data_IF_116077872450
#
_entry.id   IF_116077872450
#
_cell.length_a   1.000
_cell.length_b   1.000
_cell.length_c   1.000
_cell.angle_alpha   90.00
_cell.angle_beta   90.00
_cell.angle_gamma   90.00
#
_symmetry.space_group_name_H-M   'P 1'
#
loop_
_entity.id
_entity.type
_entity.pdbx_description
1 polymer ?
#
# COMPACT_ATOMS: atom_id res chain seq x y z
N UNK A 1 67.88 1.65 38.54
CA UNK A 1 65.86 1.71 38.10
C UNK A 1 65.38 3.25 37.93
N UNK A 2 65.55 2.78 37.22
CA UNK A 2 64.55 4.78 36.52
C UNK A 2 63.65 5.07 36.66
N UNK A 3 63.41 6.18 37.50
CA UNK A 3 62.56 6.72 37.79
C UNK A 3 61.88 7.70 37.36
N UNK A 4 60.67 7.78 36.49
CA UNK A 4 60.44 8.79 35.57
C UNK A 4 58.98 9.50 36.89
N UNK A 5 58.69 10.97 37.15
CA UNK A 5 58.02 11.50 37.78
C UNK A 5 56.97 11.99 36.89
N UNK A 6 55.42 11.77 37.24
CA UNK A 6 54.72 12.93 36.52
C UNK A 6 53.71 13.60 37.16
N UNK A 7 53.54 14.75 36.74
CA UNK A 7 53.08 15.77 37.67
C UNK A 7 51.20 15.66 37.55
N UNK A 8 51.21 15.93 35.74
CA UNK A 8 49.88 15.98 35.25
C UNK A 8 49.86 14.32 34.56
N UNK A 9 47.99 15.17 33.72
CA UNK A 9 48.02 13.94 32.72
C UNK A 9 48.85 13.76 31.32
N UNK A 10 49.55 14.82 31.12
CA UNK A 10 50.49 14.98 29.39
C UNK A 10 51.63 14.28 30.65
N UNK A 11 52.24 14.09 31.09
CA UNK A 11 53.21 14.29 31.58
C UNK A 11 53.10 12.43 32.00
N UNK A 12 52.38 12.06 32.58
CA UNK A 12 51.61 10.50 32.66
C UNK A 12 51.79 9.93 31.40
N UNK A 13 51.37 10.30 30.25
CA UNK A 13 50.76 10.05 29.27
C UNK A 13 51.99 9.29 28.68
N UNK A 14 53.30 10.67 28.28
CA UNK A 14 54.51 10.92 27.64
C UNK A 14 55.53 9.51 28.70
N UNK A 15 55.41 9.58 29.89
CA UNK A 15 55.99 8.58 30.73
C UNK A 15 55.88 7.42 30.27
N UNK A 16 54.36 6.97 30.36
CA UNK A 16 54.23 5.52 29.81
C UNK A 16 54.73 5.20 28.20
N UNK A 17 54.33 6.66 27.67
CA UNK A 17 55.07 6.23 26.13
C UNK A 17 56.86 5.79 26.23
N UNK A 18 57.28 6.86 26.74
CA UNK A 18 59.20 6.23 27.22
C UNK A 18 59.32 5.33 27.38
N UNK A 19 58.56 4.88 28.80
CA UNK A 19 59.16 3.79 29.75
C UNK A 19 59.69 2.22 29.28
N UNK A 20 60.61 2.25 29.77
CA UNK A 20 61.48 0.67 29.46
C UNK A 20 60.78 0.09 30.43
N UNK A 21 61.10 -1.66 30.30
CA UNK A 21 60.71 -2.09 31.42
C UNK A 21 61.85 -2.51 32.28
N UNK A 22 60.86 -2.57 33.68
CA UNK A 22 61.36 -2.43 35.20
C UNK A 22 61.36 -0.84 35.51
N UNK A 23 61.07 -0.21 34.48
CA UNK A 23 61.31 1.30 35.30
C UNK A 23 60.06 2.00 35.76
N UNK A 24 60.05 2.65 36.65
CA UNK A 24 59.15 2.70 37.47
C UNK A 24 58.41 4.48 37.38
N UNK A 25 56.79 4.99 37.17
CA UNK A 25 56.34 5.93 37.10
C UNK A 25 55.80 5.98 38.70
N UNK A 26 56.29 7.57 39.00
CA UNK A 26 56.05 8.18 40.17
C UNK A 26 55.04 9.49 40.42
N UNK A 27 53.90 8.96 40.51
CA UNK A 27 52.65 9.79 40.40
C UNK A 27 52.17 10.59 42.28
N UNK A 28 51.90 11.86 42.50
CA UNK A 28 51.48 12.27 43.50
C UNK A 28 50.49 11.72 43.82
N UNK A 29 49.09 11.60 42.93
CA UNK A 29 47.90 11.19 43.10
C UNK A 29 46.98 10.89 41.75
N UNK A 30 46.23 9.62 42.13
CA UNK A 30 45.23 9.81 40.94
C UNK A 30 44.42 10.43 40.10
N UNK A 31 43.99 11.50 40.86
CA UNK A 31 43.40 12.89 40.47
C UNK A 31 44.74 13.81 39.85
N UNK A 32 45.81 13.75 39.75
CA UNK A 32 46.47 14.46 38.96
C UNK A 32 46.79 14.15 38.28
N UNK A 33 46.99 13.20 37.52
CA UNK A 33 47.14 12.31 36.34
C UNK A 33 46.10 11.70 35.26
N UNK A 34 44.72 11.86 36.04
CA UNK A 34 43.45 11.47 35.16
C UNK A 34 42.45 12.05 35.93
N UNK A 35 41.19 12.35 34.81
CA UNK A 35 40.26 12.92 35.28
C UNK A 35 38.87 11.85 35.44
N UNK A 36 39.07 10.87 35.18
CA UNK A 36 38.10 9.54 35.19
C UNK A 36 38.90 8.37 36.08
N UNK A 37 38.15 7.28 36.70
CA UNK A 37 39.05 6.48 37.11
C UNK A 37 38.93 5.13 36.28
N UNK A 38 38.54 5.42 34.90
CA UNK A 38 38.32 4.35 33.78
C UNK A 38 39.58 5.10 33.03
N UNK A 39 40.21 6.25 33.02
CA UNK A 39 41.20 6.72 32.34
C UNK A 39 42.55 6.66 32.87
N UNK A 40 42.60 6.75 34.25
CA UNK A 40 43.53 5.66 35.65
C UNK A 40 43.51 4.53 34.74
N UNK A 41 42.86 3.98 34.96
CA UNK A 41 43.18 1.92 34.63
C UNK A 41 43.45 1.85 33.33
N UNK A 42 42.67 2.21 32.52
CA UNK A 42 43.19 2.46 30.74
C UNK A 42 44.68 2.73 30.61
N UNK A 43 45.60 3.62 31.43
CA UNK A 43 46.79 4.09 31.17
C UNK A 43 47.83 2.87 32.34
N UNK A 44 46.87 2.81 33.54
CA UNK A 44 47.67 2.05 34.13
C UNK A 44 47.80 0.72 33.36
N UNK A 45 46.83 -0.28 33.03
CA UNK A 45 46.85 -1.32 32.02
C UNK A 45 48.20 -1.29 31.10
N UNK A 46 47.83 -0.19 30.36
CA UNK A 46 49.59 0.04 29.28
C UNK A 46 51.20 0.47 30.10
N UNK A 47 50.94 0.76 31.10
CA UNK A 47 51.62 1.30 31.61
C UNK A 47 52.50 -0.79 32.26
N UNK A 48 51.56 -1.68 32.62
CA UNK A 48 51.80 -2.84 33.22
C UNK A 48 52.41 -3.45 31.74
N UNK A 49 51.35 -3.11 30.75
CA UNK A 49 51.95 -4.22 29.44
C UNK A 49 53.21 -3.84 28.68
N UNK A 50 54.23 -2.96 29.39
CA UNK A 50 55.13 -2.44 28.96
C UNK A 50 56.21 -2.67 30.04
N UNK A 51 55.81 -3.27 30.97
CA UNK A 51 56.48 -4.20 32.43
C UNK A 51 56.93 -3.23 33.26
N UNK A 52 56.43 -1.61 32.81
CA UNK A 52 56.41 -0.25 34.14
C UNK A 52 55.72 -0.72 35.39
N UNK A 53 56.21 0.09 36.33
CA UNK A 53 56.16 -0.32 37.87
C UNK A 53 55.26 1.12 38.38
N UNK A 54 54.14 1.45 39.23
CA UNK A 54 53.58 2.33 39.44
C UNK A 54 53.49 2.81 40.86
N UNK A 55 54.00 4.02 41.38
CA UNK A 55 54.13 4.45 42.75
C UNK A 55 53.12 5.80 43.03
N UNK A 56 52.36 5.98 44.03
CA UNK A 56 50.91 6.58 44.26
C UNK A 56 51.19 7.48 45.55
N UNK A 57 51.94 8.63 45.87
CA UNK A 57 52.35 9.03 46.69
C UNK A 57 51.23 8.95 48.08
N UNK A 58 50.14 9.75 47.59
CA UNK A 58 48.74 10.28 48.05
C UNK A 58 47.73 8.93 48.65
N UNK A 59 47.49 8.14 47.69
CA UNK A 59 46.74 6.52 47.69
C UNK A 59 47.67 5.65 48.82
N UNK A 60 49.09 5.86 48.59
CA UNK A 60 49.94 4.48 49.47
C UNK A 60 50.10 3.78 48.60
N UNK A 61 49.40 3.54 47.36
CA UNK A 61 50.14 2.27 46.63
C UNK A 61 51.26 2.36 46.17
N UNK A 62 51.81 1.29 45.81
CA UNK A 62 53.47 0.53 45.59
C UNK A 62 53.34 -0.57 44.50
N UNK A 63 53.62 -0.70 43.53
CA UNK A 63 53.52 -1.90 42.74
C UNK A 63 54.43 -3.16 42.85
N UNK A 64 55.77 -2.47 43.28
CA UNK A 64 56.54 -3.29 43.22
C UNK A 64 56.85 -3.89 44.71
N UNK A 65 55.67 -3.91 45.89
CA UNK A 65 55.69 -4.06 46.86
C UNK A 65 54.43 -5.23 46.44
N UNK A 66 54.29 -6.64 47.71
CA UNK A 66 53.41 -7.35 47.20
C UNK A 66 51.93 -7.03 47.29
N UNK A 67 51.86 -5.69 48.62
CA UNK A 67 50.34 -5.37 48.47
C UNK A 67 50.24 -4.78 47.41
N UNK A 68 51.07 -4.45 46.41
CA UNK A 68 50.26 -3.47 44.88
C UNK A 68 50.67 -4.17 44.23
N UNK A 69 51.52 -5.44 44.07
CA UNK A 69 51.71 -6.34 42.90
C UNK A 69 50.33 -6.95 42.33
N UNK A 70 48.99 -7.04 43.02
CA UNK A 70 47.43 -7.02 42.68
C UNK A 70 46.81 -6.21 41.63
N UNK A 71 47.15 -4.81 42.09
CA UNK A 71 46.82 -3.91 41.05
C UNK A 71 46.88 -3.71 39.28
N UNK A 72 48.01 -4.04 39.20
CA UNK A 72 47.41 -4.42 37.36
C UNK A 72 47.01 -5.48 37.08
N UNK A 73 46.67 -6.67 37.60
CA UNK A 73 45.54 -8.06 36.95
C UNK A 73 44.46 -7.05 37.64
N UNK A 74 44.04 -6.87 38.67
CA UNK A 74 42.47 -6.51 39.07
C UNK A 74 42.13 -5.54 38.29
N UNK A 75 42.84 -4.39 37.59
CA UNK A 75 42.64 -3.05 36.88
C UNK A 75 42.48 -3.70 35.56
N UNK A 76 43.22 -5.00 35.06
CA UNK A 76 42.84 -5.65 33.73
C UNK A 76 42.14 -6.51 33.52
N UNK A 77 41.27 -6.96 35.00
CA UNK A 77 40.36 -7.70 34.75
C UNK A 77 39.03 -7.15 34.81
N UNK A 78 39.04 -5.99 35.50
CA UNK A 78 37.26 -5.26 35.62
C UNK A 78 37.38 -4.11 34.24
N UNK A 79 38.60 -3.67 33.62
CA UNK A 79 38.36 -3.32 32.14
C UNK A 79 37.78 -4.31 31.08
N UNK A 80 38.38 -5.26 31.12
CA UNK A 80 37.90 -6.80 30.19
C UNK A 80 36.36 -7.11 30.91
N UNK A 81 35.86 -6.69 32.08
CA UNK A 81 34.54 -6.90 32.76
C UNK A 81 33.66 -5.64 32.17
N UNK A 82 34.04 -4.87 32.07
CA UNK A 82 33.18 -3.31 31.42
C UNK A 82 33.38 -3.44 29.99
N UNK A 83 34.36 -3.65 29.16
CA UNK A 83 34.25 -4.22 27.86
C UNK A 83 33.15 -5.12 27.54
N UNK A 84 33.14 -6.48 28.17
CA UNK A 84 32.15 -7.36 27.99
C UNK A 84 30.56 -6.73 28.13
N UNK A 85 30.43 -6.31 28.84
CA UNK A 85 29.23 -5.68 29.42
C UNK A 85 29.02 -4.73 28.12
N UNK A 86 29.61 -4.17 27.87
CA UNK A 86 29.04 -3.09 26.65
C UNK A 86 28.95 -3.83 25.47
N UNK A 87 29.17 -4.90 24.91
CA UNK A 87 29.40 -6.04 23.86
C UNK A 87 28.13 -6.13 23.97
N UNK A 88 27.24 -6.90 25.12
CA UNK A 88 26.47 -7.55 25.65
C UNK A 88 25.48 -6.65 25.22
N UNK A 89 25.25 -5.22 25.82
CA UNK A 89 24.18 -3.97 25.57
C UNK A 89 24.01 -3.87 24.21
N UNK A 90 25.51 -3.79 23.22
CA UNK A 90 25.20 -3.21 22.26
C UNK A 90 24.69 -4.68 21.19
N UNK A 91 24.89 -5.79 21.28
CA UNK A 91 24.16 -6.76 20.95
C UNK A 91 22.45 -7.00 21.07
N UNK A 92 22.63 -7.17 22.36
CA UNK A 92 21.00 -6.87 22.34
C UNK A 92 20.41 -5.74 21.66
N UNK A 93 20.99 -4.42 21.47
CA UNK A 93 20.27 -3.51 21.11
C UNK A 93 20.39 -3.54 19.24
N UNK A 94 21.49 -4.69 18.66
CA UNK A 94 21.31 -4.41 17.62
C UNK A 94 20.45 -5.75 17.28
N UNK A 95 20.65 -6.60 18.29
CA UNK A 95 19.42 -7.91 17.73
C UNK A 95 17.88 -7.46 17.83
N UNK A 96 17.46 -6.01 18.86
CA UNK A 96 15.86 -4.98 18.81
C UNK A 96 16.01 -4.63 17.55
N UNK A 97 17.41 -3.71 16.69
CA UNK A 97 17.27 -3.16 15.83
C UNK A 97 16.90 -3.84 14.56
N UNK A 98 17.70 -4.79 14.78
CA UNK A 98 16.97 -5.92 13.70
C UNK A 98 16.08 -6.34 13.82
N UNK A 99 15.53 -6.90 14.62
CA UNK A 99 13.87 -6.99 14.79
C UNK A 99 13.01 -6.02 14.46
N UNK A 100 13.49 -5.43 14.71
CA UNK A 100 12.50 -3.73 14.61
C UNK A 100 12.70 -3.37 12.90
N UNK A 101 13.56 -4.16 11.93
CA UNK A 101 13.74 -3.77 10.96
C UNK A 101 14.10 -2.31 10.53
N UNK A 102 14.84 -1.59 11.51
CA UNK A 102 16.00 -0.44 11.08
C UNK A 102 17.21 -0.74 10.23
N UNK A 103 17.08 -1.79 10.16
CA UNK A 103 19.09 -2.18 9.23
C UNK A 103 18.63 -2.14 7.68
N UNK A 104 18.15 -1.33 7.07
CA UNK A 104 17.52 -1.17 5.22
C UNK A 104 18.88 -1.32 4.73
N UNK A 105 20.46 -1.65 5.44
CA UNK A 105 21.67 -1.44 4.52
C UNK A 105 21.93 -0.05 4.29
N UNK A 106 22.75 0.27 2.93
CA UNK A 106 23.38 1.40 2.44
C UNK A 106 22.35 1.71 1.68
N UNK A 107 22.11 3.68 2.06
CA UNK A 107 21.07 4.11 1.29
C UNK A 107 21.96 4.37 0.18
N UNK A 108 21.03 3.72 -0.92
CA UNK A 108 21.20 4.49 -2.61
C UNK A 108 21.07 5.96 -2.81
N UNK A 109 22.07 5.92 -3.93
CA UNK A 109 22.85 6.66 -4.09
C UNK A 109 22.10 8.13 -4.97
N UNK A 110 21.71 9.17 -4.48
CA UNK A 110 20.63 10.07 -4.45
C UNK A 110 21.21 10.24 -5.89
N UNK A 111 20.10 10.11 -7.07
CA UNK A 111 20.20 10.87 -8.74
C UNK A 111 18.72 11.57 -8.44
N UNK A 112 19.09 12.65 -9.56
CA UNK A 112 18.25 13.55 -10.45
C UNK A 112 16.82 12.50 -11.02
N UNK A 113 15.62 12.44 -10.50
CA UNK A 113 14.85 11.60 -11.66
C UNK A 113 14.69 12.47 -13.12
N UNK A 114 14.55 13.97 -13.02
CA UNK A 114 14.56 14.21 -14.02
C UNK A 114 15.67 14.16 -15.15
N UNK A 115 16.63 14.70 -14.24
CA UNK A 115 17.77 14.60 -15.27
C UNK A 115 18.10 13.05 -16.09
N UNK A 116 18.22 11.53 -15.00
CA UNK A 116 18.12 11.02 -15.19
C UNK A 116 17.01 9.96 -16.62
N UNK A 117 15.88 10.43 -16.63
CA UNK A 117 15.24 9.96 -17.42
C UNK A 117 15.46 10.88 -19.28
N UNK A 118 15.89 11.85 -18.99
CA UNK A 118 16.22 12.66 -20.25
C UNK A 118 17.59 12.05 -20.66
N UNK A 119 18.56 12.03 -19.81
CA UNK A 119 19.66 11.57 -19.82
C UNK A 119 19.28 10.21 -20.27
N UNK A 120 18.89 8.89 -20.30
CA UNK A 120 18.60 7.59 -20.33
C UNK A 120 17.95 7.75 -21.74
N UNK A 121 16.71 8.72 -21.71
CA UNK A 121 16.03 8.73 -23.47
C UNK A 121 16.91 9.31 -24.56
N UNK A 122 17.87 9.65 -23.81
CA UNK A 122 19.16 10.61 -25.05
C UNK A 122 19.79 8.86 -25.26
N UNK A 123 20.32 8.68 -24.50
CA UNK A 123 20.91 7.22 -24.64
C UNK A 123 20.45 5.71 -25.71
N UNK A 124 19.01 5.28 -25.22
CA UNK A 124 18.49 4.29 -25.83
C UNK A 124 18.04 5.41 -27.21
N UNK A 125 17.38 6.74 -27.27
CA UNK A 125 17.42 7.08 -28.71
C UNK A 125 18.95 7.25 -29.54
N UNK A 126 20.02 6.58 -29.10
CA UNK A 126 21.14 6.27 -29.37
C UNK A 126 22.36 7.83 -29.96
N UNK A 127 21.45 8.98 -29.18
CA UNK A 127 22.17 10.48 -29.32
C UNK A 127 23.60 9.96 -28.60
N UNK A 128 23.42 9.85 -26.97
CA UNK A 128 24.69 9.35 -26.50
C UNK A 128 25.25 8.09 -26.12
N UNK A 129 26.37 7.49 -26.29
CA UNK A 129 26.94 6.39 -25.42
C UNK A 129 26.64 6.35 -23.92
N UNK A 130 27.03 4.92 -23.48
CA UNK A 130 26.84 4.25 -22.36
C UNK A 130 27.76 5.45 -21.28
N UNK A 131 29.06 5.56 -22.06
CA UNK A 131 29.91 6.11 -21.01
C UNK A 131 29.61 7.74 -20.72
N UNK A 132 29.00 8.60 -22.06
CA UNK A 132 28.67 9.72 -21.82
C UNK A 132 27.82 9.79 -21.40
N UNK A 133 26.57 8.78 -21.13
CA UNK A 133 25.07 8.75 -20.33
C UNK A 133 25.85 8.73 -18.43
N UNK A 134 26.44 7.61 -18.15
CA UNK A 134 27.50 7.58 -16.66
C UNK A 134 27.97 8.86 -16.43
N UNK A 135 28.43 9.05 -17.03
CA UNK A 135 29.32 10.57 -16.81
C UNK A 135 28.59 11.80 -16.74
N UNK A 136 27.56 12.10 -17.58
CA UNK A 136 26.98 13.08 -17.12
C UNK A 136 25.94 12.81 -15.85
N UNK A 137 25.65 11.97 -15.81
CA UNK A 137 24.56 10.97 -13.98
C UNK A 137 26.17 11.22 -12.98
N UNK A 138 27.25 11.15 -13.34
CA UNK A 138 28.30 10.74 -12.53
C UNK A 138 28.13 9.62 -11.38
N UNK A 139 27.64 8.48 -11.93
CA UNK A 139 27.51 6.91 -11.71
C UNK A 139 28.04 6.08 -12.44
N UNK A 140 28.93 5.40 -11.61
CA UNK A 140 29.31 4.23 -11.82
C UNK A 140 28.53 3.20 -12.90
N UNK A 141 29.27 2.41 -13.57
CA UNK A 141 28.32 1.66 -14.56
C UNK A 141 27.39 0.86 -13.86
N UNK A 142 27.76 -0.29 -12.71
CA UNK A 142 26.78 -1.22 -12.02
C UNK A 142 25.54 -0.05 -11.46
N UNK A 143 25.96 0.94 -11.05
CA UNK A 143 24.97 1.54 -10.28
C UNK A 143 23.74 2.40 -11.47
N UNK A 144 24.05 2.61 -12.95
CA UNK A 144 24.03 3.15 -13.95
C UNK A 144 22.35 2.01 -14.23
N UNK A 145 23.14 1.12 -14.76
CA UNK A 145 22.43 -0.44 -15.05
C UNK A 145 21.55 -1.03 -13.98
N UNK A 146 21.62 -0.91 -12.89
CA UNK A 146 20.36 -1.48 -11.90
C UNK A 146 19.54 0.03 -11.63
N UNK A 147 19.67 0.77 -11.84
CA UNK A 147 18.60 2.36 -12.05
C UNK A 147 18.04 1.77 -13.11
N UNK A 148 18.22 1.48 -14.37
CA UNK A 148 17.43 1.36 -15.83
C UNK A 148 16.68 -0.14 -15.24
N UNK A 149 17.21 -0.78 -14.69
CA UNK A 149 16.61 -2.37 -14.51
C UNK A 149 15.32 -2.18 -12.80
N UNK A 150 15.79 -1.19 -12.57
CA UNK A 150 14.97 -0.94 -11.09
C UNK A 150 13.39 -0.16 -12.15
N UNK A 151 14.01 0.98 -12.70
CA UNK A 151 12.58 1.71 -13.53
C UNK A 151 11.87 0.93 -14.28
N UNK A 152 12.21 0.10 -15.22
CA UNK A 152 11.55 -0.96 -16.05
C UNK A 152 10.90 -1.85 -15.24
N UNK A 153 11.56 -2.03 -13.94
CA UNK A 153 10.47 -3.11 -13.33
C UNK A 153 9.16 -2.29 -12.61
N UNK A 154 9.96 -1.50 -12.49
CA UNK A 154 8.73 -0.10 -11.83
C UNK A 154 7.91 -0.01 -12.59
N UNK A 155 8.05 0.61 -14.23
CA UNK A 155 6.91 0.75 -15.36
C UNK A 155 6.02 -1.12 -15.38
N UNK A 156 6.56 -1.89 -15.19
CA UNK A 156 5.79 -3.34 -15.21
C UNK A 156 4.78 -3.53 -14.53
N UNK A 157 5.32 -3.16 -13.46
CA UNK A 157 4.41 -2.83 -12.03
C UNK A 157 2.91 -1.76 -12.30
N UNK A 158 3.76 -0.87 -12.76
CA UNK A 158 3.13 0.09 -13.18
C UNK A 158 1.53 -0.07 -14.22
N UNK A 159 2.07 -0.65 -15.09
CA UNK A 159 1.53 -1.10 -16.55
C UNK A 159 0.88 -2.46 -16.17
N UNK A 160 0.80 -3.21 -14.78
CA UNK A 160 0.40 -4.44 -14.43
C UNK A 160 -1.39 -3.75 -13.68
N UNK A 161 -0.90 -3.14 -12.96
CA UNK A 161 -1.78 -2.88 -12.09
C UNK A 161 -2.33 -1.87 -12.57
N UNK A 162 -2.15 -0.75 -13.77
CA UNK A 162 -3.49 -0.03 -14.83
C UNK A 162 -4.11 -1.37 -15.30
N UNK A 163 -3.47 -2.28 -15.66
CA UNK A 163 -4.71 -3.36 -16.78
C UNK A 163 -5.15 -4.26 -15.86
N UNK A 164 -4.86 -4.28 -14.44
CA UNK A 164 -6.30 -5.09 -13.71
C UNK A 164 -7.52 -3.99 -13.36
N UNK A 165 -6.71 -2.53 -12.80
CA UNK A 165 -7.78 -1.77 -13.00
C UNK A 165 -8.72 -1.53 -14.09
N UNK A 166 -7.98 -1.14 -15.08
CA UNK A 166 -8.93 -1.31 -16.28
C UNK A 166 -9.84 -2.63 -16.63
N UNK A 167 -9.10 -3.68 -16.30
CA UNK A 167 -10.18 -5.02 -16.66
C UNK A 167 -11.33 -5.29 -15.49
N UNK A 168 -11.03 -4.84 -14.28
CA UNK A 168 -12.01 -4.48 -13.16
C UNK A 168 -13.21 -3.57 -13.71
N UNK A 169 -12.77 -2.19 -14.11
CA UNK A 169 -13.80 -1.68 -14.28
C UNK A 169 -14.69 -2.16 -16.17
N UNK A 170 -14.16 -2.15 -16.81
CA UNK A 170 -15.01 -3.27 -18.04
C UNK A 170 -15.80 -4.44 -17.35
N UNK A 171 -15.08 -5.17 -16.65
CA UNK A 171 -15.97 -5.77 -16.15
C UNK A 171 -17.29 -5.53 -15.07
N UNK A 172 -17.48 -4.72 -14.17
CA UNK A 172 -18.19 -4.14 -13.78
C UNK A 172 -19.26 -3.12 -14.68
N UNK A 173 -18.20 -2.51 -15.76
CA UNK A 173 -19.77 -1.83 -16.70
C UNK A 173 -20.35 -3.02 -17.50
N UNK A 174 -20.14 -3.98 -17.94
CA UNK A 174 -20.43 -4.99 -18.57
C UNK A 174 -21.58 -5.56 -17.41
N UNK A 175 -21.58 -6.01 -16.41
CA UNK A 175 -22.42 -6.10 -15.55
C UNK A 175 -23.87 -5.50 -15.52
N UNK A 176 -23.15 -3.87 -14.87
CA UNK A 176 -24.52 -3.27 -15.22
C UNK A 176 -24.80 -3.16 -16.48
N UNK A 177 -24.48 -3.06 -17.55
CA UNK A 177 -25.37 -2.70 -18.62
C UNK A 177 -25.99 -3.91 -18.73
N UNK A 178 -25.44 -5.72 -18.44
CA UNK A 178 -26.69 -6.51 -18.02
C UNK A 178 -27.81 -6.52 -17.39
N UNK A 179 -27.51 -6.17 -16.04
CA UNK A 179 -28.59 -5.56 -15.09
C UNK A 179 -29.34 -4.88 -16.15
N UNK A 180 -28.87 -3.87 -16.47
CA UNK A 180 -29.72 -2.83 -16.61
C UNK A 180 -30.84 -3.19 -17.83
N UNK A 181 -30.29 -4.22 -18.95
CA UNK A 181 -31.06 -4.64 -19.58
C UNK A 181 -32.16 -5.78 -19.31
N UNK A 182 -31.64 -6.29 -18.05
CA UNK A 182 -32.78 -7.35 -17.72
C UNK A 182 -33.88 -6.84 -16.85
N UNK A 183 -33.35 -5.28 -16.79
CA UNK A 183 -34.88 -4.45 -15.71
C UNK A 183 -36.00 -3.74 -16.90
N UNK A 184 -34.78 -3.70 -18.21
CA UNK A 184 -35.57 -3.08 -19.34
C UNK A 184 -36.56 -4.19 -19.75
N UNK A 185 -36.01 -5.81 -20.15
CA UNK A 185 -36.70 -6.52 -20.71
C UNK A 185 -37.56 -6.60 -20.18
N UNK A 186 -37.99 -6.77 -18.79
CA UNK A 186 -39.04 -6.74 -17.49
C UNK A 186 -39.80 -5.53 -17.66
N UNK A 187 -39.57 -4.60 -17.77
CA UNK A 187 -40.72 -3.87 -18.18
C UNK A 187 -41.08 -4.19 -19.46
N UNK A 188 -40.85 -3.86 -20.65
CA UNK A 188 -40.97 -4.27 -21.84
C UNK A 188 -42.15 -5.03 -21.48
N UNK A 189 -41.70 -6.68 -21.10
CA UNK A 189 -42.29 -7.34 -21.18
C UNK A 189 -44.17 -7.18 -20.14
N UNK A 190 -44.08 -6.30 -18.93
CA UNK A 190 -45.09 -5.32 -18.58
C UNK A 190 -45.79 -5.05 -19.14
N UNK A 191 -45.14 -3.85 -19.67
CA UNK A 191 -46.29 -2.77 -21.15
C UNK A 191 -46.77 -3.87 -21.92
N UNK A 192 -45.95 -5.03 -22.59
CA UNK A 192 -46.88 -6.13 -23.19
C UNK A 192 -48.03 -7.06 -22.97
N UNK A 193 -48.14 -7.31 -21.69
CA UNK A 193 -48.95 -7.92 -20.70
C UNK A 193 -50.04 -6.54 -20.80
N UNK A 194 -50.09 -5.24 -20.15
CA UNK A 194 -51.25 -4.62 -20.24
C UNK A 194 -51.23 -4.15 -21.98
N UNK A 195 -50.56 -4.36 -22.89
CA UNK A 195 -50.96 -4.08 -24.03
C UNK A 195 -52.08 -5.13 -24.52
N UNK A 196 -51.27 -6.55 -24.54
CA UNK A 196 -52.15 -7.40 -24.66
C UNK A 196 -53.55 -7.62 -24.13
N UNK A 197 -54.03 -7.09 -22.43
CA UNK A 197 -55.33 -7.30 -22.03
C UNK A 197 -55.93 -6.06 -22.72
N UNK A 198 -55.64 -4.87 -22.62
CA UNK A 198 -56.41 -3.84 -23.79
C UNK A 198 -57.30 -4.10 -24.54
N UNK A 199 -56.00 -5.03 -25.43
CA UNK A 199 -56.61 -5.46 -27.03
C UNK A 199 -57.73 -6.61 -26.60
N UNK A 200 -57.38 -7.07 -25.73
CA UNK A 200 -58.33 -8.10 -25.17
C UNK A 200 -59.86 -7.47 -24.30
N UNK A 201 -59.85 -7.13 -23.52
CA UNK A 201 -60.81 -6.17 -23.18
C UNK A 201 -61.42 -5.79 -24.66
N UNK A 202 -60.83 -4.66 -25.49
CA UNK A 202 -61.82 -4.11 -26.26
C UNK A 202 -61.95 -4.74 -27.80
N UNK A 203 -61.60 -6.40 -27.55
CA UNK A 203 -62.21 -7.05 -28.25
C UNK A 203 -63.65 -7.96 -27.89
N UNK A 204 -63.81 -7.93 -26.61
CA UNK A 204 -65.02 -8.16 -25.56
C UNK A 204 -66.03 -6.92 -26.14
N UNK A 205 -65.70 -5.76 -25.47
CA UNK A 205 -66.31 -4.46 -26.08
C UNK A 205 -66.87 -5.02 -27.57
N UNK A 206 -66.40 -4.73 -28.65
CA UNK A 206 -66.68 -4.58 -29.95
C UNK A 206 -67.85 -6.12 -30.12
N UNK A 207 -66.98 -6.98 -29.74
CA UNK A 207 -67.94 -8.43 -29.79
C UNK A 207 -69.71 -7.98 -29.13
N UNK A 208 -69.50 -7.32 -27.99
CA UNK A 208 -70.65 -6.70 -27.34
C UNK A 208 -71.52 -5.81 -28.15
N UNK A 209 -71.00 -5.15 -29.17
CA UNK A 209 -71.73 -4.01 -29.82
C UNK A 209 -72.19 -4.91 -31.21
N UNK A 210 -71.45 -5.52 -31.70
CA UNK A 210 -71.88 -6.43 -33.06
C UNK A 210 -73.06 -7.34 -32.37
N UNK A 211 -73.72 -8.26 -30.99
CA UNK A 211 -74.63 -8.43 -30.68
C UNK A 211 -75.56 -7.48 -30.38
N UNK A 212 -75.18 -6.41 -29.99
CA UNK A 212 -76.49 -5.21 -29.39
C UNK A 212 -76.91 -4.79 -31.51
N UNK A 213 -76.11 -4.52 -32.08
CA UNK A 213 -76.49 -4.35 -33.37
C UNK A 213 -77.11 -5.61 -34.24
N UNK A 214 -76.63 -6.78 -33.94
CA UNK A 214 -77.40 -7.67 -34.45
C UNK A 214 -78.94 -7.30 -33.67
N UNK A 215 -79.13 -7.09 -32.46
CA UNK A 215 -80.48 -7.31 -32.01
C UNK A 215 -81.42 -6.52 -32.57
N UNK A 216 -80.57 -4.96 -32.68
CA UNK A 216 -81.48 -4.24 -33.02
C UNK A 216 -81.93 -3.96 -34.36
N UNK A 217 -80.60 -4.67 -35.56
CA UNK A 217 -81.94 -5.66 -36.84
C UNK A 217 -82.67 -6.24 -36.69
N UNK A 218 -82.86 -7.35 -35.67
CA UNK A 218 -83.73 -8.10 -35.38
C UNK A 218 -85.18 -7.68 -34.88
N UNK A 219 -84.98 -6.70 -34.14
CA UNK A 219 -86.24 -5.66 -33.55
C UNK A 219 -86.60 -4.97 -34.92
N UNK A 220 -86.04 -4.36 -35.72
CA UNK A 220 -86.61 -3.16 -36.82
C UNK A 220 -87.18 -4.53 -37.92
N UNK A 221 -86.72 -5.79 -37.71
CA UNK A 221 -87.26 -6.65 -38.86
C UNK A 221 -88.79 -7.37 -38.33
N UNK A 222 -88.38 -7.55 -37.23
CA UNK A 222 -89.92 -8.00 -36.36
C UNK A 222 -90.70 -7.08 -36.51
N UNK A 223 -89.96 -5.46 -36.19
CA UNK A 223 -91.49 -4.52 -36.47
C UNK A 223 -91.61 -4.13 -37.50
N UNK A 224 -91.27 -4.17 -38.71
CA UNK A 224 -91.22 -4.53 -40.12
C UNK A 224 -92.66 -5.61 -40.34
N UNK A 225 -92.42 -6.67 -40.11
CA UNK A 225 -92.82 -7.64 -40.17
C UNK A 225 -94.47 -7.98 -39.92
N UNK A 226 -94.50 -7.04 -38.55
CA UNK A 226 -95.64 -6.72 -37.58
C UNK A 226 -96.39 -5.28 -38.40
N UNK A 227 -95.78 -4.20 -38.78
CA UNK A 227 -96.77 -3.56 -39.72
C UNK A 227 -96.74 -3.97 -41.19
N UNK A 228 -95.76 -5.03 -41.69
CA UNK A 228 -96.55 -6.15 -43.14
C UNK A 228 -98.10 -6.81 -42.79
N UNK A 229 -97.71 -7.69 -41.38
CA UNK A 229 -99.08 -8.23 -41.18
C UNK A 229 -100.51 -7.19 -40.54
N UNK A 230 -100.36 -6.44 -40.07
CA UNK A 230 -101.15 -5.28 -39.85
C UNK A 230 -101.82 -4.78 -41.27
N UNK A 231 -100.64 -4.70 -42.40
CA UNK A 231 -101.29 -4.40 -43.51
C UNK A 231 -102.15 -5.18 -44.09
N UNK A 232 -101.71 -6.64 -43.83
CA UNK A 232 -102.61 -7.87 -44.53
C UNK A 232 -103.99 -7.92 -44.20
N UNK A 233 -103.69 -7.57 -42.52
CA UNK A 233 -105.27 -7.87 -41.73
C UNK A 233 -106.21 -6.57 -42.06
N UNK A 234 -105.50 -5.20 -42.55
CA UNK A 234 -106.64 -4.24 -42.95
C UNK A 234 -106.97 -4.47 -43.82
N UNK A 235 -106.28 -4.50 -45.08
CA UNK A 235 -106.54 -5.45 -46.43
C UNK A 235 -107.81 -6.50 -46.53
N UNK A 236 -107.28 -7.19 -45.27
CA UNK A 236 -108.48 -8.23 -45.17
C UNK A 236 -109.64 -7.97 -44.49
N UNK A 237 -110.27 -6.77 -43.91
CA UNK A 237 -110.96 -6.40 -43.06
C UNK A 237 -111.45 -5.59 -43.89
N UNK A 238 -111.54 -4.70 -44.77
CA UNK A 238 -111.84 -3.47 -46.17
C UNK A 238 -112.19 -4.50 -47.24
N UNK A 239 -111.52 -5.93 -47.57
CA UNK A 239 -112.29 -6.50 -48.47
C UNK A 239 -113.65 -7.45 -47.59
N UNK A 240 -113.85 -7.53 -46.95
CA UNK A 240 -114.53 -7.77 -45.81
C UNK A 240 -115.90 -7.10 -46.00
N UNK A 241 -115.55 -5.93 -45.65
CA UNK A 241 -116.36 -4.48 -45.46
C UNK A 241 -116.91 -4.40 -46.81
N UNK A 242 -115.73 -4.92 -48.18
CA UNK A 242 -116.34 -4.13 -49.26
C UNK A 242 -117.38 -5.08 -50.05
N UNK A 243 -117.44 -6.28 -49.41
CA UNK A 243 -117.83 -7.75 -49.32
C UNK A 243 -119.56 -7.62 -48.30
N UNK A 244 -119.39 -6.62 -47.96
CA UNK A 244 -121.03 -6.33 -46.76
C UNK A 244 -121.72 -5.33 -47.52
N UNK A 245 -120.85 -4.42 -48.24
CA UNK A 245 -121.75 -3.17 -48.65
C UNK A 245 -121.88 -3.74 -50.21
N UNK A 246 -121.71 -5.15 -50.51
CA UNK A 246 -121.80 -5.65 -51.95
C UNK A 246 -123.40 -6.22 -51.80
N UNK A 247 -123.59 -6.52 -50.85
CA UNK A 247 -124.53 -7.85 -50.53
C UNK A 247 -125.78 -6.73 -49.81
N UNK A 248 -126.12 -5.23 -49.62
CA UNK A 248 -126.95 -4.71 -49.61
C UNK A 248 -127.25 -4.04 -51.07
#
# INVERSE_FOLDING_TARGET
MEIVYAEDKKSFVEAIETIRAGACVRIDSISSVSDSAKDFLDAAVKLAGKGGELVCESEGFDTRREQGALLFPLCRALSELEQAGRKARRHSGIERAKSEGKYKGRKPIAVNGELFESVVARWRGGELNARQAMALLELKPNTFYRRIKEQEEQKMKDYKQMEHEIKSEIKDAVRQSRHDLGELKKQVRAEAKEVKKAADEKLELHDVEREMRKDRIRAEVEHHDAVRQMRKDVEAEARELKKMMENE
#
